data_IF_440517499319
#
_entry.id   IF_440517499319
#
_cell.length_a   1.000
_cell.length_b   1.000
_cell.length_c   1.000
_cell.angle_alpha   90.00
_cell.angle_beta   90.00
_cell.angle_gamma   90.00
#
_symmetry.space_group_name_H-M   'P 1'
#
loop_
_entity.id
_entity.type
_entity.pdbx_description
1 polymer ?
#
# COMPACT_ATOMS: atom_id res chain seq x y z
N UNK A 1 16.02 -4.06 -27.09
CA UNK A 1 15.50 -4.30 -26.37
C UNK A 1 13.97 -3.66 -26.11
N UNK A 2 12.77 -4.63 -25.98
CA UNK A 2 11.38 -3.75 -25.71
C UNK A 2 11.87 -2.73 -24.69
N UNK A 3 11.07 -1.54 -24.94
CA UNK A 3 10.67 -0.73 -24.09
C UNK A 3 9.46 -1.06 -23.55
N UNK A 4 8.71 -0.79 -22.84
CA UNK A 4 7.27 -0.99 -21.84
C UNK A 4 6.39 -0.27 -22.80
N UNK A 5 5.12 -0.49 -23.36
CA UNK A 5 4.20 -0.29 -24.08
C UNK A 5 4.37 1.76 -24.31
N UNK A 6 3.80 2.28 -25.46
CA UNK A 6 3.39 3.69 -25.88
C UNK A 6 1.90 3.76 -24.92
N UNK A 7 1.76 3.63 -23.63
CA UNK A 7 0.93 3.76 -22.80
C UNK A 7 0.90 5.61 -22.65
N UNK A 8 -0.62 5.93 -23.48
CA UNK A 8 -0.25 7.55 -23.18
C UNK A 8 -1.28 7.94 -22.25
N UNK A 9 -0.12 8.04 -21.19
CA UNK A 9 -0.36 8.63 -20.34
C UNK A 9 -1.10 10.20 -20.26
N UNK A 10 -2.16 10.07 -20.45
CA UNK A 10 -3.12 11.23 -20.36
C UNK A 10 -3.64 11.85 -19.28
N UNK A 11 -4.28 13.31 -19.08
CA UNK A 11 -4.49 14.10 -18.16
C UNK A 11 -5.77 12.94 -17.39
N UNK A 12 -6.55 12.46 -18.74
CA UNK A 12 -8.21 11.77 -18.07
C UNK A 12 -7.58 10.47 -17.36
N UNK A 13 -6.29 9.70 -17.85
CA UNK A 13 -6.03 8.69 -16.64
C UNK A 13 -5.62 9.03 -15.04
N UNK A 14 -5.19 9.95 -14.86
CA UNK A 14 -5.08 10.39 -13.88
C UNK A 14 -6.07 10.79 -13.12
N UNK A 15 -7.43 11.36 -13.72
CA UNK A 15 -8.82 11.50 -13.34
C UNK A 15 -9.28 10.07 -12.70
N UNK A 16 -9.30 9.30 -13.62
CA UNK A 16 -9.94 8.11 -13.56
C UNK A 16 -9.51 7.32 -12.59
N UNK A 17 -8.09 7.41 -12.85
CA UNK A 17 -7.11 6.10 -11.50
C UNK A 17 -7.83 6.77 -9.95
N UNK A 18 -7.59 8.06 -10.07
CA UNK A 18 -8.27 8.90 -8.57
C UNK A 18 -9.37 8.47 -8.03
N UNK A 19 -10.72 8.59 -8.92
CA UNK A 19 -11.63 8.13 -9.02
C UNK A 19 -11.66 6.91 -8.61
N UNK A 20 -10.82 6.57 -8.98
CA UNK A 20 -11.55 4.33 -8.91
C UNK A 20 -10.75 4.06 -7.63
N UNK A 21 -9.75 4.86 -7.27
CA UNK A 21 -9.18 4.40 -5.90
C UNK A 21 -10.17 4.95 -4.99
N UNK A 22 -10.46 6.43 -4.83
CA UNK A 22 -11.70 7.05 -4.02
C UNK A 22 -12.63 6.36 -4.38
N UNK A 23 -13.59 5.13 -4.92
CA UNK A 23 -14.46 4.49 -4.61
C UNK A 23 -14.57 3.53 -3.94
N UNK A 24 -13.27 2.82 -4.41
CA UNK A 24 -13.10 1.44 -2.85
C UNK A 24 -13.00 1.71 -1.99
N UNK A 25 -13.87 0.97 -0.82
CA UNK A 25 -13.67 1.58 0.36
C UNK A 25 -12.50 0.79 1.04
N UNK A 26 -11.27 1.11 1.90
CA UNK A 26 -9.90 0.61 1.78
C UNK A 26 -9.90 -0.85 3.02
N UNK A 27 -11.46 -0.94 3.82
CA UNK A 27 -11.63 -1.78 4.98
C UNK A 27 -12.41 -3.13 3.81
N UNK A 28 -12.32 -2.72 2.61
CA UNK A 28 -12.16 -4.03 1.78
C UNK A 28 -10.62 -3.92 0.52
N UNK A 29 -10.08 -4.47 1.43
CA UNK A 29 -7.89 -4.56 1.79
C UNK A 29 -8.15 -4.89 0.15
N UNK A 30 -9.25 -6.27 -0.27
CA UNK A 30 -8.25 -7.22 -1.44
C UNK A 30 -9.02 -6.29 -2.38
N UNK A 31 -9.82 -5.54 -2.89
CA UNK A 31 -10.88 -5.09 -3.90
C UNK A 31 -9.79 -3.63 -3.89
N UNK A 32 -9.35 -2.93 -2.85
CA UNK A 32 -8.55 -2.14 -2.86
C UNK A 32 -7.25 -2.51 -4.02
N UNK A 33 -6.29 -3.65 -3.62
CA UNK A 33 -5.08 -3.81 -3.92
C UNK A 33 -5.74 -4.32 -5.52
N UNK A 34 -6.68 -4.86 -5.41
CA UNK A 34 -7.05 -5.44 -6.98
C UNK A 34 -7.18 -4.14 -8.35
N UNK A 35 -8.20 -3.07 -7.45
CA UNK A 35 -8.37 -1.89 -8.37
C UNK A 35 -6.84 -0.81 -8.58
N UNK A 36 -6.03 -1.01 -7.83
CA UNK A 36 -4.12 -0.46 -7.59
C UNK A 36 -3.38 -1.57 -8.83
N UNK A 37 -3.69 -2.82 -8.40
CA UNK A 37 -2.75 -3.36 -9.72
C UNK A 37 -3.43 -3.21 -11.32
N UNK A 38 -4.54 -3.52 -11.04
CA UNK A 38 -5.09 -3.33 -12.26
C UNK A 38 -4.98 -2.16 -13.39
N UNK A 39 -4.84 -0.88 -12.34
CA UNK A 39 -4.12 0.56 -12.66
C UNK A 39 -2.37 0.28 -13.01
N UNK A 40 -2.50 -0.22 -12.29
CA UNK A 40 -0.75 -0.68 -12.54
C UNK A 40 -0.15 -1.72 -13.78
N UNK A 41 -1.29 -2.25 -14.06
CA UNK A 41 -0.76 -3.46 -15.40
C UNK A 41 -1.50 -2.71 -16.37
N UNK A 42 -2.24 -1.59 -16.28
CA UNK A 42 -2.56 -0.67 -17.34
C UNK A 42 -1.49 -0.16 -17.91
N UNK A 43 -0.37 -0.06 -17.14
CA UNK A 43 0.89 1.30 -17.69
C UNK A 43 1.98 0.15 -17.97
N UNK A 44 2.05 -1.10 -17.20
CA UNK A 44 3.67 -1.50 -17.36
C UNK A 44 3.34 -3.11 -17.36
N UNK A 45 4.20 -3.92 -18.00
CA UNK A 45 4.26 -5.29 -17.78
C UNK A 45 4.73 -5.79 -16.11
N UNK A 46 3.29 -6.35 -16.22
CA UNK A 46 3.15 -7.16 -14.82
C UNK A 46 3.47 -8.57 -14.52
N UNK A 47 4.10 -9.32 -14.62
CA UNK A 47 4.36 -10.77 -14.34
C UNK A 47 3.43 -10.87 -13.11
N UNK A 48 3.89 -10.52 -11.66
CA UNK A 48 3.91 -10.34 -10.27
C UNK A 48 3.29 -9.02 -9.98
N UNK A 49 2.60 -9.14 -8.50
CA UNK A 49 2.59 -7.80 -8.19
C UNK A 49 2.13 -8.11 -6.72
N UNK A 50 2.39 -7.45 -5.99
CA UNK A 50 2.08 -7.29 -4.50
C UNK A 50 2.12 -5.98 -3.51
N UNK A 51 0.94 -5.69 -2.98
CA UNK A 51 0.73 -4.85 -1.75
C UNK A 51 1.18 -5.45 -0.60
N UNK A 52 2.34 -4.33 0.34
CA UNK A 52 2.56 -4.76 1.49
C UNK A 52 2.22 -3.47 2.52
N UNK A 53 1.33 -3.80 3.57
CA UNK A 53 1.12 -2.87 4.03
C UNK A 53 1.98 -2.48 5.34
N UNK A 54 2.20 -1.30 6.47
CA UNK A 54 3.80 -1.02 7.17
C UNK A 54 2.72 -1.10 8.41
N UNK A 55 3.26 -1.92 9.23
CA UNK A 55 2.61 -1.71 11.25
C UNK A 55 4.20 -1.20 11.30
N UNK A 56 4.47 0.28 11.30
CA UNK A 56 5.14 0.25 12.61
C UNK A 56 5.58 0.25 13.95
N UNK A 57 3.97 0.00 14.78
CA UNK A 57 4.10 -0.59 16.03
C UNK A 57 4.80 -1.99 16.04
N UNK A 58 4.16 -2.97 15.21
CA UNK A 58 4.24 -4.69 15.10
C UNK A 58 5.81 -4.66 14.52
N UNK A 59 6.18 -3.86 13.60
CA UNK A 59 7.53 -4.31 12.37
C UNK A 59 7.14 -5.49 11.86
N UNK A 60 6.05 -4.91 11.09
CA UNK A 60 5.59 -6.14 10.28
C UNK A 60 5.00 -5.43 8.83
N UNK A 61 5.48 -6.39 8.22
CA UNK A 61 4.99 -6.30 6.80
C UNK A 61 3.90 -7.32 6.45
N UNK A 62 2.08 -6.61 5.92
CA UNK A 62 0.81 -7.08 5.90
C UNK A 62 1.01 -7.21 4.51
N UNK A 63 1.22 -8.37 3.30
CA UNK A 63 0.85 -8.88 2.12
C UNK A 63 -0.22 -9.00 1.92
N UNK A 64 -1.92 -8.68 1.71
CA UNK A 64 -3.05 -9.22 1.85
C UNK A 64 -3.31 -9.54 0.49
N UNK A 65 -1.89 -9.33 -0.86
CA UNK A 65 -2.51 -9.20 -1.61
C UNK A 65 -1.06 -9.72 -2.60
N UNK A 66 -0.91 -10.60 -3.69
CA UNK A 66 -0.03 -11.51 -3.48
C UNK A 66 -0.10 -12.24 -5.20
N UNK A 67 0.21 -11.16 -6.07
CA UNK A 67 -0.66 -11.79 -7.29
C UNK A 67 0.90 -12.42 -8.11
N UNK A 68 0.74 -13.39 -8.66
CA UNK A 68 1.44 -13.93 -10.01
C UNK A 68 1.26 -14.91 -11.02
N UNK A 69 1.46 -14.05 -12.10
CA UNK A 69 0.83 -15.10 -13.33
C UNK A 69 -0.37 -15.40 -13.19
N UNK A 70 -1.34 -14.49 -13.50
CA UNK A 70 -2.97 -15.13 -13.16
C UNK A 70 -3.33 -16.05 -11.50
N UNK A 71 -2.44 -15.48 -10.52
CA UNK A 71 -2.92 -16.73 -9.36
C UNK A 71 -2.45 -15.62 -8.37
N UNK A 72 -3.46 -15.81 -7.70
CA UNK A 72 -3.52 -15.11 -5.96
C UNK A 72 -2.85 -16.19 -5.24
N UNK A 73 -1.67 -16.01 -4.46
CA UNK A 73 -1.14 -16.58 -3.51
C UNK A 73 -2.15 -16.10 -1.85
N UNK A 74 -2.11 -16.93 -0.84
CA UNK A 74 -2.67 -16.83 0.06
C UNK A 74 -1.91 -15.36 1.04
N UNK A 75 -2.64 -14.39 1.97
CA UNK A 75 -2.23 -13.60 2.70
C UNK A 75 -0.88 -13.78 3.63
N UNK A 76 0.18 -13.04 3.31
CA UNK A 76 1.37 -13.23 4.53
C UNK A 76 1.74 -12.21 4.86
N UNK A 77 2.47 -12.23 6.58
CA UNK A 77 2.66 -11.61 7.09
C UNK A 77 4.31 -11.68 7.83
N UNK A 78 4.74 -11.08 7.19
CA UNK A 78 6.57 -10.71 7.48
C UNK A 78 6.75 -9.60 8.60
N UNK A 79 7.75 -10.27 9.12
CA UNK A 79 8.66 -9.05 10.22
C UNK A 79 9.99 -8.21 9.15
N UNK A 80 10.01 -6.90 9.32
CA UNK A 80 10.71 -6.06 8.50
C UNK A 80 11.99 -6.76 8.16
N UNK A 81 12.58 -7.02 7.56
CA UNK A 81 13.46 -7.87 6.71
C UNK A 81 14.70 -6.89 6.00
N UNK A 82 15.72 -7.65 5.50
CA UNK A 82 16.76 -7.01 4.25
C UNK A 82 16.07 -6.68 3.00
N UNK A 83 14.99 -7.37 2.63
CA UNK A 83 14.56 -7.25 1.06
C UNK A 83 14.08 -5.76 0.37
N UNK A 84 14.25 -6.17 -0.55
CA UNK A 84 13.53 -4.34 -1.95
C UNK A 84 12.47 -3.92 -0.96
N UNK A 85 11.60 -4.67 0.06
CA UNK A 85 10.36 -3.74 0.54
C UNK A 85 11.05 -3.34 1.41
N UNK A 86 11.45 -3.88 2.69
CA UNK A 86 11.89 -3.04 3.77
C UNK A 86 13.09 -2.21 3.48
N UNK A 87 13.86 -2.34 2.46
CA UNK A 87 15.09 -0.59 1.74
C UNK A 87 13.83 0.28 1.44
N UNK A 88 12.64 -0.11 1.07
CA UNK A 88 11.58 0.61 0.69
C UNK A 88 11.37 1.71 1.75
N UNK A 89 10.87 0.59 2.74
CA UNK A 89 10.31 1.43 4.31
C UNK A 89 11.24 2.48 4.87
N UNK A 90 12.60 1.56 5.00
CA UNK A 90 13.96 2.74 5.55
C UNK A 90 14.14 3.29 5.19
N UNK A 91 14.41 3.77 3.50
CA UNK A 91 14.99 4.60 2.53
C UNK A 91 14.01 5.74 1.74
N UNK A 92 12.83 5.69 2.33
CA UNK A 92 11.17 5.89 1.89
C UNK A 92 11.15 6.53 0.43
N UNK A 93 12.09 5.54 -0.36
CA UNK A 93 12.90 5.82 -2.22
C UNK A 93 11.70 5.02 -2.90
N UNK A 94 11.83 5.22 -4.30
CA UNK A 94 11.43 4.16 -5.05
C UNK A 94 12.86 3.64 -5.61
N UNK A 95 12.46 2.29 -5.27
CA UNK A 95 13.56 1.29 -5.76
C UNK A 95 13.16 0.86 -7.24
N UNK A 96 14.00 1.01 -8.46
CA UNK A 96 13.72 0.21 -9.44
C UNK A 96 15.14 -0.83 -9.74
N UNK A 97 14.80 -1.70 -10.08
CA UNK A 97 15.96 -3.01 -10.15
C UNK A 97 15.82 -3.44 -11.72
N UNK A 98 16.96 -3.19 -12.31
CA UNK A 98 17.02 -3.98 -13.23
C UNK A 98 18.20 -4.92 -13.67
N UNK A 99 18.49 -5.70 -14.25
CA UNK A 99 19.22 -6.74 -14.04
C UNK A 99 20.43 -6.24 -14.34
N UNK A 100 20.83 -5.09 -14.62
CA UNK A 100 22.20 -4.75 -14.70
C UNK A 100 22.99 -4.02 -13.50
N UNK A 101 21.87 -3.61 -12.65
CA UNK A 101 22.07 -2.89 -11.50
C UNK A 101 22.42 -3.97 -10.35
N UNK A 102 23.47 -3.65 -9.20
CA UNK A 102 23.38 -4.22 -8.02
C UNK A 102 22.41 -4.10 -7.23
N UNK A 103 21.26 -4.47 -6.33
CA UNK A 103 20.75 -4.58 -5.62
C UNK A 103 21.47 -3.52 -4.73
N UNK A 104 21.09 -2.12 -3.50
CA UNK A 104 21.20 -1.78 -2.54
C UNK A 104 21.31 -2.34 -1.47
N UNK A 105 20.85 -4.02 -1.50
CA UNK A 105 20.49 -4.61 -0.06
C UNK A 105 21.09 -5.86 -0.15
N UNK A 106 21.50 -6.86 1.06
CA UNK A 106 21.94 -7.80 1.45
C UNK A 106 21.67 -9.31 0.64
N UNK A 107 20.31 -9.31 1.11
CA UNK A 107 19.44 -10.60 0.51
C UNK A 107 18.48 -9.96 -0.27
N UNK A 108 18.00 -10.74 -1.08
CA UNK A 108 17.00 -10.80 -2.42
C UNK A 108 16.45 -12.13 -1.64
N UNK A 109 15.02 -12.11 -0.86
CA UNK A 109 13.92 -12.73 -0.28
C UNK A 109 13.58 -13.21 -2.23
N UNK A 110 14.07 -14.60 -2.44
CA UNK A 110 13.17 -14.79 -3.60
C UNK A 110 11.26 -14.75 -3.42
N UNK A 111 10.77 -14.27 -4.73
CA UNK A 111 9.41 -13.78 -4.67
C UNK A 111 9.10 -14.51 -5.67
N UNK A 112 7.99 -15.45 -5.52
CA UNK A 112 7.28 -16.13 -7.23
C UNK A 112 7.35 -17.23 -7.15
N UNK A 113 6.26 -18.10 -7.66
CA UNK A 113 5.37 -19.42 -8.50
C UNK A 113 6.91 -19.78 -9.25
N UNK A 114 7.54 -20.94 -8.74
CA UNK A 114 8.64 -21.68 -9.38
C UNK A 114 9.67 -20.92 -8.94
N UNK A 115 10.22 -19.99 -7.25
CA UNK A 115 11.57 -19.32 -7.50
C UNK A 115 12.24 -18.76 -8.61
N UNK A 116 11.73 -18.70 -9.73
CA UNK A 116 12.20 -17.95 -11.00
C UNK A 116 12.21 -16.37 -10.73
N UNK A 117 13.72 -15.81 -10.40
CA UNK A 117 13.80 -14.65 -10.11
C UNK A 117 13.52 -13.42 -11.11
N UNK A 118 12.76 -12.62 -10.19
CA UNK A 118 12.17 -11.05 -10.91
C UNK A 118 13.33 -10.35 -11.93
N UNK A 119 13.25 -10.57 -12.71
CA UNK A 119 14.60 -10.12 -14.04
C UNK A 119 15.10 -8.58 -13.89
N UNK A 120 13.43 -7.85 -13.89
CA UNK A 120 13.13 -6.40 -13.62
C UNK A 120 12.06 -6.07 -12.44
N UNK A 121 11.63 -4.80 -11.91
CA UNK A 121 11.05 -4.75 -10.45
C UNK A 121 11.39 -3.52 -10.50
N UNK A 122 9.86 -3.04 -9.78
CA UNK A 122 9.94 -1.39 -9.54
C UNK A 122 9.00 -1.51 -8.03
N UNK A 123 9.58 -1.15 -6.98
CA UNK A 123 8.81 -1.01 -5.53
C UNK A 123 9.00 0.36 -5.38
N UNK A 124 7.57 0.40 -4.65
CA UNK A 124 6.88 2.23 -4.67
C UNK A 124 6.34 2.27 -3.27
N UNK A 125 7.11 3.26 -2.74
CA UNK A 125 6.07 3.25 -1.12
C UNK A 125 5.03 4.01 -1.62
N UNK A 126 4.00 3.54 -0.74
CA UNK A 126 2.95 4.27 -0.83
C UNK A 126 2.85 5.23 0.62
N UNK A 127 3.05 6.51 0.17
CA UNK A 127 2.88 7.70 1.20
C UNK A 127 1.39 8.46 1.80
N UNK A 128 1.69 8.34 3.04
CA UNK A 128 0.16 8.69 3.75
C UNK A 128 1.07 9.96 3.91
N UNK A 129 -0.12 10.65 4.36
CA UNK A 129 -0.29 12.08 5.39
C UNK A 129 0.31 12.58 6.94
N UNK A 130 1.42 12.82 6.95
CA UNK A 130 1.75 13.15 8.39
C UNK A 130 1.94 14.75 8.49
N UNK A 131 2.04 15.25 9.90
CA UNK A 131 1.99 16.91 10.23
C UNK A 131 3.42 17.02 10.19
N UNK A 132 4.21 16.15 9.95
CA UNK A 132 5.64 16.41 9.88
C UNK A 132 6.70 16.59 8.49
N UNK A 133 7.82 16.63 8.24
CA UNK A 133 8.69 16.97 6.75
C UNK A 133 8.81 15.67 6.55
N UNK A 134 9.10 14.48 7.32
CA UNK A 134 8.97 13.25 7.30
C UNK A 134 8.03 12.79 6.46
N UNK A 135 8.18 12.19 5.16
CA UNK A 135 7.03 11.07 4.40
C UNK A 135 6.54 10.18 5.62
N UNK A 136 5.29 9.54 6.10
CA UNK A 136 5.04 8.48 6.47
C UNK A 136 4.32 7.68 5.25
N UNK A 137 5.36 6.52 5.54
CA UNK A 137 4.90 5.13 4.63
C UNK A 137 4.12 3.99 5.37
N UNK A 138 2.53 4.02 4.77
CA UNK A 138 1.69 3.29 4.77
C UNK A 138 1.76 1.94 4.46
N UNK A 139 2.88 1.76 3.41
CA UNK A 139 2.71 0.67 2.32
C UNK A 139 3.97 0.60 1.57
N UNK A 140 3.86 -0.44 0.82
CA UNK A 140 5.08 -0.62 -0.48
C UNK A 140 4.05 -1.20 -1.57
N UNK A 141 3.89 -0.94 -2.62
CA UNK A 141 3.40 -1.22 -4.19
C UNK A 141 4.81 -2.15 -4.56
N UNK A 142 5.03 -3.75 -5.35
CA UNK A 142 5.91 -3.95 -5.71
C UNK A 142 5.38 -4.66 -7.36
N UNK A 143 6.22 -4.18 -8.35
CA UNK A 143 5.75 -4.44 -9.61
C UNK A 143 6.81 -5.38 -10.14
N UNK A 144 6.88 -6.64 -10.67
CA UNK A 144 7.84 -7.69 -10.87
C UNK A 144 7.37 -7.83 -12.19
N UNK A 145 8.70 -8.22 -13.02
CA UNK A 145 8.70 -8.56 -14.57
C UNK A 145 9.79 -9.88 -14.47
N UNK A 146 9.38 -11.15 -15.23
CA UNK A 146 10.25 -12.09 -15.47
C UNK A 146 11.19 -11.81 -16.68
N UNK A 147 10.83 -11.15 -17.39
CA UNK A 147 11.49 -10.57 -18.70
C UNK A 147 12.52 -9.01 -18.36
N UNK A 148 13.44 -8.87 -19.10
CA UNK A 148 14.13 -7.65 -19.12
C UNK A 148 13.35 -7.24 -19.53
N UNK A 149 12.86 -5.73 -19.29
CA UNK A 149 12.10 -4.47 -19.44
C UNK A 149 13.04 -3.42 -18.57
N UNK A 150 13.07 -2.26 -19.09
CA UNK A 150 13.54 -1.50 -19.15
C UNK A 150 12.19 -0.12 -18.47
N UNK A 151 11.62 -0.08 -17.12
CA UNK A 151 11.33 1.29 -16.57
C UNK A 151 11.65 2.66 -17.46
N UNK A 152 11.11 3.29 -18.10
CA UNK A 152 10.93 4.40 -18.17
C UNK A 152 11.27 5.55 -17.13
N UNK A 153 11.42 6.78 -17.27
CA UNK A 153 11.49 7.36 -16.07
C UNK A 153 10.24 8.69 -15.69
N UNK A 154 8.93 8.36 -17.26
CA UNK A 154 8.29 8.47 -17.12
C UNK A 154 6.97 7.55 -16.88
N UNK A 155 7.05 6.30 -16.84
CA UNK A 155 6.90 4.93 -16.52
C UNK A 155 6.63 4.96 -14.87
N UNK A 156 8.33 5.29 -14.41
CA UNK A 156 8.39 5.11 -12.78
C UNK A 156 7.00 6.53 -12.06
N UNK A 157 7.50 7.52 -12.87
CA UNK A 157 6.85 8.57 -12.40
C UNK A 157 5.30 8.49 -11.90
N UNK A 158 4.80 7.74 -12.87
CA UNK A 158 3.08 7.51 -13.17
C UNK A 158 2.63 6.37 -12.59
N UNK A 159 3.61 5.71 -12.30
CA UNK A 159 3.27 4.50 -11.23
C UNK A 159 4.26 5.29 -9.70
N UNK A 160 4.75 6.27 -9.43
CA UNK A 160 4.77 6.77 -7.96
C UNK A 160 3.91 7.34 -7.81
N UNK A 161 3.16 8.21 -8.78
CA UNK A 161 1.93 8.93 -8.66
C UNK A 161 0.59 7.89 -7.94
N UNK A 162 0.77 7.19 -8.56
CA UNK A 162 -0.52 5.81 -8.39
C UNK A 162 -0.30 5.30 -6.58
N UNK A 163 1.73 4.93 -6.55
CA UNK A 163 1.33 4.56 -5.40
C UNK A 163 1.00 5.56 -3.81
N UNK A 164 1.67 7.25 -4.46
CA UNK A 164 1.24 8.35 -3.50
C UNK A 164 -0.25 8.66 -3.62
N UNK A 165 -0.88 8.31 -4.89
CA UNK A 165 -2.03 8.42 -4.58
C UNK A 165 -3.38 7.11 -3.84
N UNK A 166 -2.73 5.78 -4.13
CA UNK A 166 -3.43 4.84 -2.98
C UNK A 166 -2.77 4.79 -1.71
N UNK A 167 -1.89 5.45 -1.39
CA UNK A 167 -1.23 5.77 0.14
C UNK A 167 -2.02 6.52 0.79
N UNK A 168 -2.56 7.86 0.46
CA UNK A 168 -3.00 9.04 0.84
C UNK A 168 -4.30 8.50 0.96
N UNK A 169 -5.53 8.24 0.03
CA UNK A 169 -6.35 7.35 0.07
C UNK A 169 -6.26 6.23 1.22
N UNK A 170 -5.76 5.32 1.24
CA UNK A 170 -5.74 4.21 2.45
C UNK A 170 -5.67 5.15 3.70
N UNK A 171 -4.58 5.74 3.76
CA UNK A 171 -4.34 6.66 5.14
C UNK A 171 -5.75 7.42 5.61
N UNK A 172 -6.57 8.01 4.41
CA UNK A 172 -7.24 8.71 5.32
C UNK A 172 -8.43 8.36 5.35
N UNK A 173 -8.59 7.38 4.79
CA UNK A 173 -9.82 6.22 5.31
C UNK A 173 -9.55 5.59 6.60
N UNK A 174 -8.37 5.39 7.00
CA UNK A 174 -8.33 4.52 7.86
C UNK A 174 -8.39 4.93 9.24
N UNK A 175 -7.50 6.81 9.14
CA UNK A 175 -7.83 7.43 10.31
C UNK A 175 -9.52 8.39 10.10
N UNK A 176 -10.12 8.21 9.08
CA UNK A 176 -11.48 8.37 9.16
C UNK A 176 -12.24 7.16 10.31
N UNK A 177 -11.92 5.97 9.99
CA UNK A 177 -12.40 5.09 10.57
C UNK A 177 -12.23 5.08 12.02
N UNK A 178 -10.61 5.29 12.26
CA UNK A 178 -10.23 5.04 13.54
C UNK A 178 -11.40 6.21 14.60
N UNK A 179 -11.35 7.58 14.10
CA UNK A 179 -12.22 8.83 14.46
C UNK A 179 -13.18 8.50 14.64
N UNK A 180 -13.72 7.42 13.40
CA UNK A 180 -15.29 7.24 14.31
C UNK A 180 -15.69 6.52 15.09
N UNK A 181 -14.72 4.99 15.07
CA UNK A 181 -14.61 4.49 16.20
C UNK A 181 -14.60 5.21 18.17
N UNK A 182 -13.46 5.82 17.88
CA UNK A 182 -13.33 6.95 19.38
C UNK A 182 -14.62 7.82 19.20
N UNK A 183 -14.77 8.24 18.88
CA UNK A 183 -16.74 9.42 18.76
C UNK A 183 -17.56 8.37 19.37
N UNK A 184 -17.67 6.96 18.80
CA UNK A 184 -18.18 6.31 19.07
C UNK A 184 -17.89 5.12 20.54
N UNK A 185 -17.07 5.06 21.01
CA UNK A 185 -16.38 4.72 22.14
C UNK A 185 -17.01 5.70 23.26
N UNK A 186 -16.47 7.16 23.11
CA UNK A 186 -16.76 8.66 23.85
C UNK A 186 -18.09 8.53 23.95
N UNK A 187 -18.59 8.62 23.29
CA UNK A 187 -20.62 8.98 23.45
C UNK A 187 -21.00 8.02 24.45
N UNK A 188 -20.68 6.54 24.34
CA UNK A 188 -21.08 5.24 25.28
C UNK A 188 -20.29 5.44 26.79
N UNK A 189 -19.17 6.29 26.50
CA UNK A 189 -18.89 5.90 28.19
C UNK A 189 -19.66 7.46 28.66
N UNK A 190 -20.24 8.22 28.22
CA UNK A 190 -20.54 9.26 28.73
C UNK A 190 -21.99 9.41 28.60
N UNK A 191 -22.45 8.51 28.27
CA UNK A 191 -24.41 7.97 28.33
C UNK A 191 -23.45 6.72 29.82
N UNK A 192 -22.82 6.08 30.06
CA UNK A 192 -22.33 5.63 31.48
C UNK A 192 -22.37 6.44 32.90
N UNK A 193 -21.62 7.57 32.44
CA UNK A 193 -21.44 8.18 33.65
C UNK A 193 -22.65 9.07 33.85
N UNK A 194 -23.81 9.52 33.04
CA UNK A 194 -24.91 10.66 33.19
C UNK A 194 -25.59 9.03 33.69
N UNK A 195 -25.81 8.06 33.17
CA UNK A 195 -26.88 6.93 34.14
C UNK A 195 -26.22 6.84 35.29
N UNK A 196 -24.90 6.59 35.43
CA UNK A 196 -24.35 6.37 36.84
C UNK A 196 -24.12 7.92 37.99
N UNK A 197 -24.76 8.55 37.60
CA UNK A 197 -25.01 10.35 38.27
C UNK A 197 -26.12 10.44 38.72
N UNK A 198 -27.54 10.06 37.22
CA UNK A 198 -28.56 9.64 37.82
C UNK A 198 -28.77 9.00 38.86
N UNK A 199 -28.61 7.97 38.89
CA UNK A 199 -28.90 6.96 40.06
C UNK A 199 -28.14 7.18 41.37
N UNK A 200 -26.87 8.00 41.70
CA UNK A 200 -26.25 8.45 42.41
C UNK A 200 -27.00 9.60 42.86
N UNK A 201 -27.97 10.28 42.22
CA UNK A 201 -28.33 11.06 42.51
C UNK A 201 -29.98 10.87 42.86
N UNK A 202 -30.33 10.05 42.66
CA UNK A 202 -31.71 9.24 43.30
C UNK A 202 -31.48 8.36 44.52
N UNK A 203 -30.42 7.77 44.91
CA UNK A 203 -29.81 7.27 46.39
C UNK A 203 -29.66 7.91 47.12
N UNK A 204 -29.18 9.88 47.11
CA UNK A 204 -29.17 10.78 48.19
C UNK A 204 -30.47 11.18 48.10
N UNK A 205 -31.06 11.07 47.66
CA UNK A 205 -32.80 11.84 47.52
C UNK A 205 -33.69 11.15 48.74
N UNK A 206 -33.04 9.82 49.21
CA UNK A 206 -33.72 8.93 49.95
C UNK A 206 -33.42 9.02 51.65
#
# INVERSE_FOLDING_TARGET
>A
MPCVSDAIITPAFFVDADARLASVPTSDTLAFCETLHALCAGLTLTDAFNVAFWSEKDQTLHYPYNFDEGVMDAPVIWSLGDGPTSWVIRCKKTLVLTPDEKPPFQRSVYWGRNQRPSVSSVHLPMRGRNGGSDPLIVGVVAIHAYSRIRYTPDIVSTLEWLANRAGLTYHTQMALAEAEQAVAESALRLRDLQQSKTEMCNQVAH
#
